data_IF_860306290122
#
_entry.id   IF_860306290122
#
_cell.length_a   1.000
_cell.length_b   1.000
_cell.length_c   1.000
_cell.angle_alpha   90.00
_cell.angle_beta   90.00
_cell.angle_gamma   90.00
#
_symmetry.space_group_name_H-M   'P 1'
#
loop_
_entity.id
_entity.type
_entity.pdbx_description
1 polymer ?
#
# COMPACT_ATOMS: atom_id res chain seq x y z
N UNK A 1 24.06 -3.61 2.48
CA UNK A 1 23.84 -4.55 3.36
C UNK A 1 22.32 -3.90 4.14
N UNK A 2 21.55 -5.20 4.52
CA UNK A 2 20.36 -5.16 5.54
C UNK A 2 21.02 -4.85 6.79
N UNK A 3 19.71 -3.89 7.04
CA UNK A 3 19.67 -3.04 8.21
C UNK A 3 19.64 -4.38 9.24
N UNK A 4 20.26 -4.52 10.57
CA UNK A 4 20.02 -5.26 11.49
C UNK A 4 18.39 -5.19 11.89
N UNK A 5 17.87 -6.20 12.43
CA UNK A 5 16.31 -6.07 12.88
C UNK A 5 15.97 -5.69 13.91
N UNK A 6 17.07 -5.17 14.51
CA UNK A 6 16.59 -4.92 16.21
C UNK A 6 16.72 -3.32 15.93
N UNK A 7 17.82 -2.75 14.87
CA UNK A 7 17.53 -1.45 14.56
C UNK A 7 16.15 -1.08 14.03
N UNK A 8 16.06 -1.35 12.83
CA UNK A 8 14.37 -1.03 11.94
C UNK A 8 13.30 -1.40 13.76
N UNK A 9 13.30 -2.36 14.15
CA UNK A 9 12.37 -2.52 15.42
C UNK A 9 12.53 -1.11 16.57
N UNK A 10 13.57 -1.08 16.68
CA UNK A 10 13.94 0.17 17.74
C UNK A 10 13.18 1.50 16.80
N UNK A 11 13.74 2.04 15.46
CA UNK A 11 13.08 2.82 14.83
C UNK A 11 11.63 3.21 14.44
N UNK A 12 10.92 1.63 14.53
CA UNK A 12 9.71 1.92 14.17
C UNK A 12 9.16 2.23 15.41
N UNK A 13 9.26 1.53 16.47
CA UNK A 13 8.69 1.73 18.00
C UNK A 13 8.87 3.37 18.14
N UNK A 14 10.25 3.83 17.96
CA UNK A 14 10.08 5.20 18.48
C UNK A 14 8.95 6.03 17.64
N UNK A 15 9.09 5.99 15.99
CA UNK A 15 8.05 6.30 15.29
C UNK A 15 7.10 6.65 15.92
N UNK A 16 6.37 5.47 15.84
CA UNK A 16 4.85 5.16 16.44
C UNK A 16 4.97 5.97 17.61
N UNK A 17 6.07 5.85 18.96
CA UNK A 17 6.06 6.17 20.07
C UNK A 17 5.35 8.35 19.95
N UNK A 18 6.45 8.87 18.88
CA UNK A 18 6.40 9.87 18.10
C UNK A 18 5.14 10.54 17.84
N UNK A 19 4.57 9.70 16.90
CA UNK A 19 3.22 9.79 16.03
C UNK A 19 2.20 9.86 17.00
N UNK A 20 2.15 8.46 17.72
CA UNK A 20 1.52 8.52 18.80
C UNK A 20 1.09 10.13 20.04
N UNK A 21 2.33 10.49 19.88
CA UNK A 21 2.80 11.93 20.96
C UNK A 21 1.84 13.50 20.31
N UNK A 22 2.69 12.76 19.03
CA UNK A 22 2.53 14.38 18.85
C UNK A 22 1.27 14.54 17.43
N UNK A 23 0.19 15.51 17.69
CA UNK A 23 -0.90 15.76 17.41
C UNK A 23 -1.08 16.43 15.62
N UNK A 24 -0.78 15.51 15.11
CA UNK A 24 -0.91 15.63 13.90
C UNK A 24 -2.58 16.67 13.26
N UNK A 25 -2.09 18.18 12.36
CA UNK A 25 -3.23 18.42 12.14
C UNK A 25 -4.25 17.77 10.92
N UNK A 26 -5.65 17.67 10.95
CA UNK A 26 -6.27 17.43 10.19
C UNK A 26 -6.18 17.57 8.84
N UNK A 27 -6.67 16.71 8.10
CA UNK A 27 -6.91 17.48 6.83
C UNK A 27 -8.31 18.46 6.43
N UNK A 28 -7.89 19.67 5.91
CA UNK A 28 -9.18 20.22 5.90
C UNK A 28 -10.34 19.86 4.74
N UNK A 29 -11.70 20.29 4.90
CA UNK A 29 -13.10 19.23 4.37
C UNK A 29 -12.29 19.51 2.80
N UNK A 30 -11.70 20.45 2.16
CA UNK A 30 -11.28 20.54 0.78
C UNK A 30 -10.17 19.10 0.63
N UNK A 31 -9.60 19.11 1.32
CA UNK A 31 -8.18 18.34 0.90
C UNK A 31 -9.13 17.04 1.29
N UNK A 32 -10.02 16.24 2.42
CA UNK A 32 -10.73 15.48 2.11
C UNK A 32 -11.43 15.09 0.93
N UNK A 33 -11.98 15.76 0.64
CA UNK A 33 -13.01 15.96 -0.98
C UNK A 33 -12.43 15.72 -1.74
N UNK A 34 -10.94 16.13 -2.07
CA UNK A 34 -9.93 16.04 -3.03
C UNK A 34 -9.22 14.36 -2.83
N UNK A 35 -9.23 14.18 -2.02
CA UNK A 35 -8.43 12.89 -1.56
C UNK A 35 -9.12 11.92 -2.71
N UNK A 36 -7.27 11.11 -3.18
CA UNK A 36 -7.66 10.24 -4.16
C UNK A 36 -7.33 8.90 -3.76
N UNK A 37 -7.94 7.50 -3.62
CA UNK A 37 -8.24 6.57 -3.21
C UNK A 37 -7.08 5.78 -4.70
N UNK A 38 -6.06 4.98 -3.12
CA UNK A 38 -5.18 4.16 -4.63
C UNK A 38 -5.45 3.08 -3.99
N UNK A 39 -5.63 1.91 -4.60
CA UNK A 39 -6.27 0.41 -3.88
C UNK A 39 -4.40 -0.73 -4.14
N UNK A 40 -4.47 -0.76 -3.00
CA UNK A 40 -2.88 -1.25 -2.73
C UNK A 40 -3.53 -2.91 -2.96
N UNK A 41 -2.27 -3.18 -4.12
CA UNK A 41 -1.94 -4.80 -4.90
C UNK A 41 -3.61 -4.87 -5.21
N UNK A 42 -4.37 -3.98 -5.80
CA UNK A 42 -5.98 -4.24 -5.99
C UNK A 42 -6.89 -4.56 -5.02
N UNK A 43 -8.15 -4.77 -5.21
CA UNK A 43 -9.15 -5.24 -4.39
C UNK A 43 -8.87 -6.21 -4.00
N UNK A 44 -8.84 -7.28 -2.93
CA UNK A 44 -8.97 -8.71 -2.66
C UNK A 44 -8.74 -8.82 -0.86
N UNK A 45 -9.54 -10.42 -1.11
CA UNK A 45 -10.07 -10.81 0.16
C UNK A 45 -8.56 -11.37 0.80
N UNK A 46 -7.76 -11.93 0.28
CA UNK A 46 -6.79 -12.93 0.52
C UNK A 46 -7.53 -14.50 0.31
N UNK A 47 -8.55 -14.77 -0.07
CA UNK A 47 -9.20 -16.15 0.41
C UNK A 47 -9.68 -16.49 -1.06
N UNK A 48 -10.36 -15.77 -1.63
CA UNK A 48 -11.09 -15.62 -3.57
C UNK A 48 -10.30 -15.27 -4.16
N UNK A 49 -10.09 -13.87 -3.96
CA UNK A 49 -8.92 -12.72 -4.69
C UNK A 49 -8.09 -12.61 -4.03
N UNK A 50 -6.48 -12.76 -4.75
CA UNK A 50 -5.87 -12.55 -4.35
C UNK A 50 -4.90 -11.52 -4.79
N UNK A 51 -4.21 -10.93 -3.85
CA UNK A 51 -3.55 -9.55 -4.51
C UNK A 51 -2.39 -10.01 -5.61
N UNK A 52 -2.13 -8.31 -6.33
CA UNK A 52 -1.55 -8.39 -7.44
C UNK A 52 -1.98 -9.33 -8.72
N UNK A 53 -3.05 -9.32 -8.72
CA UNK A 53 -4.09 -10.56 -9.34
C UNK A 53 -4.75 -9.96 -10.47
N UNK A 54 -5.61 -9.96 -12.12
CA UNK A 54 -6.29 -9.31 -12.24
C UNK A 54 -7.73 -9.14 -12.06
N UNK A 55 -8.49 -10.42 -11.06
CA UNK A 55 -9.66 -10.07 -10.78
C UNK A 55 -9.44 -8.91 -9.80
N UNK A 56 -8.40 -9.05 -9.19
CA UNK A 56 -8.18 -7.62 -8.08
C UNK A 56 -8.28 -6.50 -8.53
N UNK A 57 -7.62 -6.37 -9.66
CA UNK A 57 -7.32 -4.84 -10.95
C UNK A 57 -8.48 -4.70 -11.17
N UNK A 58 -9.21 -5.96 -11.76
CA UNK A 58 -10.96 -6.20 -12.01
C UNK A 58 -12.06 -5.20 -10.86
N UNK A 59 -11.61 -5.77 -9.62
CA UNK A 59 -12.43 -5.37 -8.53
C UNK A 59 -12.17 -3.98 -8.23
N UNK A 60 -11.62 -3.45 -8.30
CA UNK A 60 -10.62 -2.34 -7.91
C UNK A 60 -10.98 -1.38 -8.92
N UNK A 61 -10.73 -1.49 -10.43
CA UNK A 61 -11.41 -0.76 -11.31
C UNK A 61 -13.13 -0.40 -11.17
N UNK A 62 -13.76 -1.43 -11.18
CA UNK A 62 -15.15 -1.61 -10.79
C UNK A 62 -15.66 -0.91 -9.53
N UNK A 63 -14.75 -0.35 -8.20
CA UNK A 63 -15.04 0.41 -7.45
C UNK A 63 -14.54 1.81 -7.52
N UNK A 64 -14.27 2.28 -8.40
CA UNK A 64 -14.01 3.55 -9.14
C UNK A 64 -13.21 4.09 -8.46
N UNK A 65 -12.16 3.45 -7.81
CA UNK A 65 -10.81 3.99 -7.44
C UNK A 65 -10.11 4.57 -8.24
N UNK A 66 -8.95 5.74 -7.48
CA UNK A 66 -8.74 6.68 -8.68
C UNK A 66 -7.10 6.32 -9.05
N UNK A 67 -6.61 5.62 -8.54
CA UNK A 67 -5.61 3.95 -8.58
C UNK A 67 -5.68 2.88 -8.29
N UNK A 68 -4.70 2.39 -8.66
CA UNK A 68 -4.19 1.01 -8.78
C UNK A 68 -2.83 0.82 -8.50
N UNK A 69 -2.22 0.02 -7.30
CA UNK A 69 -1.03 -0.56 -6.45
C UNK A 69 -0.76 -1.23 -7.11
N UNK A 70 0.65 -1.94 -7.25
CA UNK A 70 0.87 -2.94 -7.62
C UNK A 70 2.74 -3.51 -8.09
N UNK A 71 2.59 -4.42 -7.20
CA UNK A 71 4.41 -4.36 -7.35
C UNK A 71 4.58 -5.31 -8.56
N UNK A 72 5.83 -4.70 -9.17
CA UNK A 72 6.69 -5.39 -10.66
C UNK A 72 7.83 -6.00 -10.01
N UNK A 73 8.10 -7.24 -10.18
CA UNK A 73 8.95 -8.42 -10.13
C UNK A 73 9.85 -9.02 -11.40
N UNK A 74 10.63 -9.92 -11.43
CA UNK A 74 11.85 -9.74 -12.51
C UNK A 74 11.37 -11.61 -12.61
N UNK A 75 11.28 -11.96 -13.12
CA UNK A 75 11.49 -13.46 -13.71
C UNK A 75 12.58 -13.94 -13.85
N UNK A 76 13.26 -15.37 -13.78
CA UNK A 76 14.80 -15.40 -14.47
C UNK A 76 15.38 -15.14 -15.75
N UNK A 77 14.56 -15.18 -16.35
CA UNK A 77 14.38 -14.72 -17.20
C UNK A 77 14.13 -13.08 -17.83
N UNK A 78 14.23 -12.34 -16.88
CA UNK A 78 13.90 -11.20 -17.10
C UNK A 78 12.65 -10.61 -18.01
N UNK A 79 11.84 -11.49 -17.25
CA UNK A 79 10.17 -10.69 -17.63
C UNK A 79 9.92 -10.33 -16.49
N UNK A 80 8.87 -9.02 -16.71
CA UNK A 80 8.78 -8.40 -15.88
C UNK A 80 7.04 -9.09 -15.38
N UNK A 81 7.35 -8.97 -13.97
CA UNK A 81 5.80 -9.61 -13.33
C UNK A 81 5.34 -9.22 -12.35
N UNK A 82 4.05 -9.15 -12.35
CA UNK A 82 3.14 -8.54 -10.74
C UNK A 82 2.97 -9.73 -9.98
N UNK A 83 3.78 -9.18 -8.71
CA UNK A 83 3.40 -10.33 -7.66
C UNK A 83 4.15 -9.54 -6.16
#
# INVERSE_FOLDING_TARGET
>A
MPVPATIERHYQRLSDWLFARLPQSPPTSRQAQQCRIVAHRGEYDGVAVLENTVPAFDAARNAGVWGIELDVRWTRDLEPVVF
#
